data_IF_431096449073
#
_entry.id   IF_431096449073
#
_cell.length_a   1.000
_cell.length_b   1.000
_cell.length_c   1.000
_cell.angle_alpha   90.00
_cell.angle_beta   90.00
_cell.angle_gamma   90.00
#
_symmetry.space_group_name_H-M   'P 1'
#
loop_
_entity.id
_entity.type
_entity.pdbx_description
1 polymer ?
#
# COMPACT_ATOMS: atom_id res chain seq x y z
N UNK A 1 38.79 -33.72 35.73
CA UNK A 1 37.69 -33.60 35.88
C UNK A 1 37.79 -31.63 35.29
N UNK A 2 37.49 -31.29 34.07
CA UNK A 2 37.60 -30.31 33.96
C UNK A 2 36.56 -29.73 33.24
N UNK A 3 35.60 -28.54 33.93
CA UNK A 3 34.35 -28.25 33.30
C UNK A 3 34.74 -27.69 32.57
N UNK A 4 34.23 -27.62 30.92
CA UNK A 4 34.02 -26.07 29.72
C UNK A 4 32.63 -25.37 30.18
N UNK A 5 32.88 -24.50 30.70
CA UNK A 5 32.08 -23.43 30.70
C UNK A 5 31.82 -22.77 29.29
N UNK A 6 30.03 -23.29 28.79
CA UNK A 6 29.62 -22.70 27.38
C UNK A 6 29.67 -20.85 27.70
N UNK A 7 30.34 -19.91 27.42
CA UNK A 7 30.22 -18.31 27.06
C UNK A 7 29.09 -18.81 25.83
N UNK A 8 27.99 -18.22 26.46
CA UNK A 8 26.28 -17.99 25.80
C UNK A 8 26.90 -16.63 26.07
N UNK A 9 27.19 -16.27 24.70
CA UNK A 9 27.24 -14.71 24.56
C UNK A 9 25.80 -14.21 24.64
N UNK A 10 26.03 -13.21 25.41
CA UNK A 10 24.46 -12.51 25.38
C UNK A 10 24.30 -11.53 24.86
N UNK A 11 23.45 -12.14 22.92
CA UNK A 11 23.15 -10.87 22.59
C UNK A 11 22.40 -9.94 23.24
N UNK A 12 22.63 -8.60 23.44
CA UNK A 12 22.24 -7.60 24.39
C UNK A 12 20.84 -7.40 23.66
N UNK A 13 19.67 -7.94 24.65
CA UNK A 13 18.66 -7.14 24.64
C UNK A 13 18.04 -5.84 23.67
N UNK A 14 18.90 -5.18 23.97
CA UNK A 14 19.34 -3.28 24.06
C UNK A 14 19.68 -3.30 21.92
N UNK A 15 20.40 -4.11 21.78
CA UNK A 15 20.31 -4.51 20.07
C UNK A 15 20.33 -4.69 19.76
N UNK A 16 19.13 -5.57 19.71
CA UNK A 16 17.74 -6.31 19.01
C UNK A 16 16.51 -5.02 19.15
N UNK A 17 16.47 -3.86 20.10
CA UNK A 17 15.58 -3.26 20.45
C UNK A 17 15.94 -2.20 19.43
N UNK A 18 17.16 -2.01 19.15
CA UNK A 18 17.67 -0.83 18.52
C UNK A 18 17.43 -1.54 17.06
N UNK A 19 17.72 -2.48 16.52
CA UNK A 19 17.35 -2.91 15.36
C UNK A 19 15.70 -3.16 15.16
N UNK A 20 15.14 -3.59 16.07
CA UNK A 20 13.65 -3.48 15.55
C UNK A 20 13.14 -2.42 15.68
N UNK A 21 13.31 -0.94 16.23
CA UNK A 21 13.44 0.21 16.66
C UNK A 21 13.31 1.16 14.61
N UNK A 22 14.63 0.46 14.58
CA UNK A 22 15.09 0.90 13.15
C UNK A 22 14.12 0.50 11.86
N UNK A 23 13.96 -1.03 12.61
CA UNK A 23 12.91 -1.18 11.17
C UNK A 23 11.38 -1.18 11.17
N UNK A 24 11.14 -0.68 11.93
CA UNK A 24 9.68 0.05 12.58
C UNK A 24 9.39 1.30 11.85
N UNK A 25 10.73 1.56 11.61
CA UNK A 25 11.12 3.09 11.46
C UNK A 25 11.39 3.01 9.80
N UNK A 26 10.97 1.92 8.84
CA UNK A 26 10.47 1.76 7.84
C UNK A 26 9.36 1.18 7.36
N UNK A 27 8.42 1.23 8.65
CA UNK A 27 7.02 1.05 8.25
C UNK A 27 6.51 2.17 7.79
N UNK A 28 6.14 2.19 5.98
CA UNK A 28 5.55 3.71 5.55
C UNK A 28 5.78 4.13 4.37
N UNK A 29 5.39 5.25 3.52
CA UNK A 29 5.65 5.65 2.35
C UNK A 29 6.66 6.45 2.79
N UNK A 30 8.19 6.84 2.56
CA UNK A 30 8.70 7.95 2.93
C UNK A 30 9.58 8.05 1.74
N UNK A 31 9.78 9.49 1.31
CA UNK A 31 10.32 9.93 0.10
C UNK A 31 11.33 11.07 0.72
N UNK A 32 12.97 11.30 0.11
CA UNK A 32 13.26 12.19 0.60
C UNK A 32 13.20 13.43 -0.79
N UNK A 33 13.85 14.55 -0.04
CA UNK A 33 13.59 15.65 -0.99
C UNK A 33 15.29 15.33 -1.46
N UNK A 34 15.33 15.81 -2.59
CA UNK A 34 16.36 16.04 -3.60
C UNK A 34 16.44 17.26 -3.98
N UNK A 35 17.55 18.08 -4.49
CA UNK A 35 18.06 18.83 -4.73
C UNK A 35 16.63 20.54 -4.74
N UNK A 36 16.73 20.37 -3.17
CA UNK A 36 15.45 21.41 -2.66
C UNK A 36 14.01 21.15 -3.39
N UNK A 37 13.69 20.26 -4.10
CA UNK A 37 12.46 19.92 -4.87
C UNK A 37 11.50 19.11 -4.06
N UNK A 38 10.76 19.81 -3.15
CA UNK A 38 9.21 19.33 -2.47
C UNK A 38 8.44 18.97 -3.02
N UNK A 39 8.10 19.98 -4.33
CA UNK A 39 6.94 19.67 -5.25
C UNK A 39 7.37 17.84 -5.70
N UNK A 40 8.34 17.74 -6.43
CA UNK A 40 8.60 16.65 -7.06
C UNK A 40 8.41 15.51 -6.09
N UNK A 41 9.07 15.44 -4.63
CA UNK A 41 9.33 14.61 -3.85
C UNK A 41 7.39 14.26 -3.01
N UNK A 42 6.88 15.29 -3.00
CA UNK A 42 5.56 15.08 -2.90
C UNK A 42 4.53 14.25 -3.84
N UNK A 43 5.10 14.39 -5.32
CA UNK A 43 4.23 14.10 -6.46
C UNK A 43 5.00 12.36 -6.19
N UNK A 44 5.23 12.02 -5.69
CA UNK A 44 6.45 10.64 -5.84
C UNK A 44 5.72 9.77 -4.86
N UNK A 45 5.50 11.00 -3.71
CA UNK A 45 4.70 10.19 -2.60
C UNK A 45 3.53 9.86 -2.55
N UNK A 46 2.68 10.64 -2.89
CA UNK A 46 1.21 10.59 -3.79
C UNK A 46 1.44 9.66 -4.58
N UNK A 47 1.70 9.69 -5.69
CA UNK A 47 2.60 7.80 -6.68
C UNK A 47 1.90 6.73 -5.64
N UNK A 48 2.98 6.63 -5.03
CA UNK A 48 3.56 5.43 -4.17
C UNK A 48 2.20 5.32 -3.12
N UNK A 49 1.47 6.42 -2.60
CA UNK A 49 0.22 6.51 -1.94
C UNK A 49 -1.08 5.66 -2.69
N UNK A 50 -0.76 6.41 -4.34
CA UNK A 50 -2.31 5.85 -4.60
C UNK A 50 -2.02 4.35 -5.26
N UNK A 51 -0.70 3.78 -5.32
CA UNK A 51 -0.38 2.59 -5.59
C UNK A 51 -0.42 1.35 -4.92
N UNK A 52 -0.26 1.41 -3.79
CA UNK A 52 -0.24 1.19 -2.64
C UNK A 52 -1.40 0.59 -2.33
N UNK A 53 -2.95 1.66 -2.77
CA UNK A 53 -4.11 1.24 -2.36
C UNK A 53 -4.10 2.13 -1.20
N UNK A 54 -3.33 3.02 0.06
CA UNK A 54 -3.60 3.35 1.14
C UNK A 54 -4.50 4.12 1.01
N UNK A 55 -4.52 5.92 -0.28
CA UNK A 55 -5.18 6.44 -0.38
C UNK A 55 -7.16 6.14 -0.11
N UNK A 56 -7.07 4.76 -0.79
CA UNK A 56 -8.76 4.33 -1.10
C UNK A 56 -8.83 3.47 0.13
N UNK A 57 -7.80 3.62 1.26
CA UNK A 57 -8.32 2.88 1.86
C UNK A 57 -8.31 3.53 3.00
N UNK A 58 -7.82 4.28 3.15
CA UNK A 58 -8.18 5.67 3.99
C UNK A 58 -9.25 6.79 3.61
N UNK A 59 -9.49 6.98 2.38
CA UNK A 59 -10.85 7.76 1.92
C UNK A 59 -12.19 6.53 2.23
N UNK A 60 -12.23 5.27 2.21
CA UNK A 60 -12.99 4.31 2.20
C UNK A 60 -13.44 4.02 3.73
N UNK A 61 -12.57 4.38 4.64
CA UNK A 61 -12.72 4.36 6.44
C UNK A 61 -14.20 4.54 6.76
N UNK A 62 -14.59 3.68 6.96
CA UNK A 62 -16.16 3.28 7.73
C UNK A 62 -16.22 4.43 8.39
N UNK A 63 -16.96 5.61 8.58
CA UNK A 63 -17.52 6.34 9.95
C UNK A 63 -18.72 5.66 11.10
N UNK A 64 -19.57 4.72 10.11
CA UNK A 64 -20.57 4.13 10.72
C UNK A 64 -20.22 2.90 10.33
N UNK A 65 -21.25 1.85 11.58
CA UNK A 65 -21.42 0.59 10.82
C UNK A 65 -22.19 0.13 9.88
N UNK A 66 -21.98 -0.79 8.85
CA UNK A 66 -22.83 -1.35 7.50
C UNK A 66 -23.41 -2.89 8.46
N UNK A 67 -24.86 -2.96 8.45
CA UNK A 67 -24.65 -4.61 8.32
C UNK A 67 -24.42 -5.26 7.10
N UNK A 68 -24.34 -6.80 7.36
CA UNK A 68 -23.68 -7.38 6.37
C UNK A 68 -24.21 -7.53 4.74
N UNK A 69 -25.71 -7.77 5.09
CA UNK A 69 -26.57 -7.59 3.62
C UNK A 69 -26.08 -6.40 2.77
N UNK A 70 -26.02 -5.08 3.43
CA UNK A 70 -25.41 -3.93 2.76
C UNK A 70 -24.05 -4.24 1.98
N UNK A 71 -23.20 -4.72 3.04
CA UNK A 71 -22.13 -4.96 2.08
C UNK A 71 -21.71 -6.12 0.96
N UNK A 72 -23.02 -7.23 1.41
CA UNK A 72 -23.03 -7.64 0.30
C UNK A 72 -23.46 -6.86 -1.28
N UNK A 73 -24.67 -5.98 -0.90
CA UNK A 73 -24.88 -5.29 -1.91
C UNK A 73 -23.84 -4.03 -2.50
N UNK A 74 -23.40 -3.28 -1.75
CA UNK A 74 -22.46 -2.55 -2.16
C UNK A 74 -20.90 -3.08 -2.90
N UNK A 75 -20.80 -4.72 -2.55
CA UNK A 75 -19.87 -5.47 -2.92
C UNK A 75 -20.30 -5.62 -4.74
N UNK A 76 -21.76 -6.18 -4.73
CA UNK A 76 -21.85 -6.36 -5.98
C UNK A 76 -22.27 -5.24 -7.12
N UNK A 77 -22.37 -3.94 -6.49
CA UNK A 77 -22.32 -2.96 -6.90
C UNK A 77 -21.27 -2.43 -8.24
N UNK A 78 -19.97 -2.94 -7.16
CA UNK A 78 -18.76 -1.85 -7.60
C UNK A 78 -18.38 -3.25 -7.93
N UNK A 79 -18.28 -4.09 -8.45
CA UNK A 79 -17.88 -5.20 -9.37
C UNK A 79 -18.94 -5.20 -10.48
N UNK A 80 -20.18 -5.06 -10.45
CA UNK A 80 -20.83 -4.48 -11.78
C UNK A 80 -20.35 -3.14 -12.06
N UNK A 81 -20.06 -2.01 -11.08
CA UNK A 81 -19.69 -0.78 -12.05
C UNK A 81 -17.76 -1.41 -12.71
N UNK A 82 -17.46 -1.89 -12.07
CA UNK A 82 -15.95 -1.99 -13.17
C UNK A 82 -16.11 -3.15 -13.86
N UNK A 83 -16.79 -4.38 -13.96
CA UNK A 83 -17.00 -4.74 -15.45
C UNK A 83 -17.64 -3.92 -16.50
N UNK A 84 -18.57 -3.51 -16.43
CA UNK A 84 -19.37 -2.31 -17.63
C UNK A 84 -18.14 -1.11 -17.57
N UNK A 85 -17.14 -0.35 -16.79
CA UNK A 85 -15.63 0.43 -17.05
C UNK A 85 -15.12 -0.47 -17.95
N UNK A 86 -14.54 -1.79 -18.02
CA UNK A 86 -13.56 -2.29 -18.71
C UNK A 86 -13.97 -2.82 -20.01
N UNK A 87 -15.48 -3.41 -20.12
CA UNK A 87 -16.31 -3.40 -21.31
C UNK A 87 -16.37 -2.16 -22.13
N UNK A 88 -16.43 -0.85 -21.89
CA UNK A 88 -16.12 -0.08 -22.17
C UNK A 88 -14.66 0.55 -22.56
N UNK A 89 -14.14 0.82 -22.18
CA UNK A 89 -12.51 0.47 -22.31
C UNK A 89 -12.25 -0.49 -23.89
N UNK A 90 -12.79 -1.65 -23.64
CA UNK A 90 -12.29 -2.34 -24.65
C UNK A 90 -13.02 -1.95 -25.91
N UNK A 91 -14.31 -1.91 -25.82
CA UNK A 91 -14.84 -1.16 -27.07
C UNK A 91 -14.32 0.16 -27.46
N UNK A 92 -13.90 1.10 -26.90
CA UNK A 92 -13.23 2.09 -27.18
C UNK A 92 -12.19 2.24 -28.01
N UNK A 93 -11.26 0.72 -26.98
CA UNK A 93 -9.91 0.73 -27.67
C UNK A 93 -10.01 -0.28 -28.97
N UNK A 94 -11.23 -1.19 -29.24
CA UNK A 94 -11.77 -1.46 -30.70
C UNK A 94 -11.85 -0.31 -31.74
N UNK A 95 -12.46 0.65 -31.15
CA UNK A 95 -13.26 1.59 -32.18
C UNK A 95 -11.69 2.55 -32.98
N UNK A 96 -10.90 2.75 -31.70
CA UNK A 96 -9.51 3.60 -31.97
C UNK A 96 -8.74 2.68 -32.61
N UNK A 97 -8.62 1.27 -32.58
CA UNK A 97 -7.45 0.65 -33.63
C UNK A 97 -8.22 0.65 -35.09
N UNK A 98 -9.67 0.56 -35.31
CA UNK A 98 -10.42 0.44 -36.58
C UNK A 98 -10.43 1.90 -36.97
N UNK A 99 -10.23 2.81 -36.39
CA UNK A 99 -10.36 4.20 -36.92
C UNK A 99 -8.50 4.60 -37.19
N UNK A 100 -7.57 4.59 -36.64
CA UNK A 100 -6.52 4.91 -36.71
C UNK A 100 -5.65 3.81 -37.79
N UNK A 101 -6.02 2.67 -37.99
CA UNK A 101 -5.58 1.78 -39.08
C UNK A 101 -6.48 2.34 -40.49
#
# INVERSE_FOLDING_TARGET
MIQAAAKRGSLSLLALGSLSSQLQQWRGIRVKVLNNNLDQALALMQRKMQSSGIERMIRSEQTCHIKNSEKRVLAKKNLERKIRSQDLARKLKAILVQKVR
#
